data_IF_336809696690
#
_entry.id   IF_336809696690
#
_cell.length_a   1.000
_cell.length_b   1.000
_cell.length_c   1.000
_cell.angle_alpha   90.00
_cell.angle_beta   90.00
_cell.angle_gamma   90.00
#
_symmetry.space_group_name_H-M   'P 1'
#
loop_
_entity.id
_entity.type
_entity.pdbx_description
1 polymer ?
#
# COMPACT_ATOMS: atom_id res chain seq x y z
N UNK A 1 -17.19 24.50 18.89
CA UNK A 1 -15.44 25.06 18.12
C UNK A 1 -14.67 24.89 18.37
N UNK A 2 -14.00 23.72 17.07
CA UNK A 2 -13.04 22.78 17.28
C UNK A 2 -11.65 23.71 17.86
N UNK A 3 -11.22 22.78 18.63
CA UNK A 3 -9.92 23.71 18.81
C UNK A 3 -8.06 23.26 18.31
N UNK A 4 -8.19 23.99 17.16
CA UNK A 4 -7.44 24.05 16.23
C UNK A 4 -5.73 24.58 16.83
N UNK A 5 -6.43 24.97 17.87
CA UNK A 5 -5.37 25.96 18.51
C UNK A 5 -3.96 25.10 19.21
N UNK A 6 -3.98 23.92 19.33
CA UNK A 6 -3.45 22.88 19.95
C UNK A 6 -2.05 22.85 19.33
N UNK A 7 -1.44 22.57 19.83
CA UNK A 7 0.27 22.82 19.46
C UNK A 7 0.35 20.77 18.98
N UNK A 8 1.33 20.95 17.84
CA UNK A 8 0.87 19.62 17.01
C UNK A 8 1.79 18.28 18.08
N UNK A 9 2.29 19.44 19.29
CA UNK A 9 2.83 18.40 20.33
C UNK A 9 2.35 17.65 21.21
N UNK A 10 1.18 17.93 21.35
CA UNK A 10 -0.25 17.26 21.66
C UNK A 10 -0.76 16.00 21.19
N UNK A 11 -0.01 14.96 21.28
CA UNK A 11 0.24 13.42 21.01
C UNK A 11 -0.64 12.50 21.85
N UNK A 12 -1.95 12.08 21.32
CA UNK A 12 -2.34 11.93 20.25
C UNK A 12 -3.48 12.74 20.07
N UNK A 13 -3.93 13.48 18.95
CA UNK A 13 -5.13 14.42 18.40
C UNK A 13 -6.49 13.91 19.41
N UNK A 14 -7.02 14.89 20.10
CA UNK A 14 -7.87 14.96 20.60
C UNK A 14 -9.23 14.60 19.59
N UNK A 15 -10.31 13.90 20.26
CA UNK A 15 -11.37 13.59 18.88
C UNK A 15 -11.93 14.65 18.85
N UNK A 16 -12.17 15.76 18.73
CA UNK A 16 -12.90 16.97 18.85
C UNK A 16 -12.09 17.86 17.62
N UNK A 17 -10.66 17.76 18.09
CA UNK A 17 -9.76 18.25 17.22
C UNK A 17 -9.26 17.74 15.89
N UNK A 18 -9.92 16.23 15.90
CA UNK A 18 -9.86 15.51 14.69
C UNK A 18 -10.38 15.67 13.89
N UNK A 19 -12.20 15.84 14.08
CA UNK A 19 -12.81 16.00 13.17
C UNK A 19 -12.67 17.38 12.77
N UNK A 20 -12.20 18.86 13.18
CA UNK A 20 -12.22 20.36 12.50
C UNK A 20 -10.93 19.84 11.93
N UNK A 21 -10.09 18.92 12.32
CA UNK A 21 -8.95 18.88 11.41
C UNK A 21 -8.61 18.10 9.97
N UNK A 22 -9.66 17.25 10.16
CA UNK A 22 -10.15 16.43 8.71
C UNK A 22 -10.63 17.56 7.34
N UNK A 23 -11.82 18.38 8.12
CA UNK A 23 -12.80 19.01 7.13
C UNK A 23 -11.64 20.36 6.80
N UNK A 24 -11.07 20.74 7.53
CA UNK A 24 -9.89 21.63 7.20
C UNK A 24 -8.93 21.79 6.37
N UNK A 25 -8.26 19.80 5.95
CA UNK A 25 -7.66 19.41 5.36
C UNK A 25 -7.89 19.34 3.88
N UNK A 26 -9.16 19.43 3.70
CA UNK A 26 -9.80 18.82 2.59
C UNK A 26 -10.79 19.79 2.65
N UNK A 27 -11.20 20.72 2.48
CA UNK A 27 -11.99 21.96 2.69
C UNK A 27 -13.45 21.56 2.19
N UNK A 28 -14.02 20.07 3.66
CA UNK A 28 -15.15 19.72 3.37
C UNK A 28 -16.17 20.34 3.97
N UNK A 29 -16.84 21.52 3.65
CA UNK A 29 -17.49 22.65 4.77
C UNK A 29 -18.94 22.19 4.46
N UNK A 30 -18.92 21.39 3.09
CA UNK A 30 -20.42 21.21 2.72
C UNK A 30 -20.55 19.63 1.98
N UNK A 31 -19.82 18.71 1.82
CA UNK A 31 -20.06 17.37 2.08
C UNK A 31 -21.40 16.89 2.67
N UNK A 32 -22.24 15.84 2.00
CA UNK A 32 -23.20 15.21 2.80
C UNK A 32 -22.44 13.99 3.52
N UNK A 33 -22.67 14.13 4.84
CA UNK A 33 -22.16 13.57 5.95
C UNK A 33 -21.98 12.01 5.40
N UNK A 34 -21.05 11.45 4.54
CA UNK A 34 -20.69 10.16 4.64
C UNK A 34 -20.69 9.34 5.88
N UNK A 35 -21.53 8.50 5.49
CA UNK A 35 -22.12 7.59 7.13
C UNK A 35 -20.57 7.04 7.91
N UNK A 36 -20.18 7.60 9.39
CA UNK A 36 -19.06 7.09 9.89
C UNK A 36 -18.24 6.09 9.91
N UNK A 37 -19.57 4.97 10.02
CA UNK A 37 -19.79 3.61 9.64
C UNK A 37 -19.05 2.92 8.31
N UNK A 38 -18.59 3.46 7.60
CA UNK A 38 -18.03 3.42 5.90
C UNK A 38 -16.93 3.55 5.75
N UNK A 39 -15.85 4.34 6.77
CA UNK A 39 -14.66 4.79 6.52
C UNK A 39 -14.01 4.52 8.00
N UNK A 40 -12.80 4.23 7.91
CA UNK A 40 -11.93 3.77 8.87
C UNK A 40 -10.44 4.76 9.48
N UNK A 41 -10.87 6.00 9.82
CA UNK A 41 -9.79 7.40 9.47
C UNK A 41 -8.86 6.44 10.88
N UNK A 42 -9.34 5.67 11.36
CA UNK A 42 -7.69 5.38 12.62
C UNK A 42 -6.67 5.02 11.97
N UNK A 43 -6.45 4.61 11.06
CA UNK A 43 -5.50 4.18 9.59
C UNK A 43 -4.70 5.99 9.44
N UNK A 44 -5.78 6.98 8.82
CA UNK A 44 -4.66 7.78 9.02
C UNK A 44 -4.28 8.55 9.89
N UNK A 45 -5.32 8.43 11.00
CA UNK A 45 -4.58 9.14 12.56
C UNK A 45 -3.14 8.26 13.08
N UNK A 46 -3.27 7.23 12.75
CA UNK A 46 -1.91 6.65 12.79
C UNK A 46 -0.99 7.21 12.14
N UNK A 47 -1.43 7.39 10.93
CA UNK A 47 -0.04 7.56 9.89
C UNK A 47 0.12 9.03 10.01
N UNK A 48 -0.57 10.59 10.58
CA UNK A 48 -0.64 11.53 10.72
C UNK A 48 0.46 11.68 12.65
N UNK A 49 0.29 10.82 13.11
CA UNK A 49 0.75 10.50 14.68
C UNK A 49 2.22 10.11 14.46
N UNK A 50 2.44 8.89 13.35
CA UNK A 50 3.60 8.84 13.01
C UNK A 50 4.17 10.09 11.96
N UNK A 51 3.88 10.80 11.14
CA UNK A 51 4.32 11.53 10.55
C UNK A 51 4.72 12.96 11.83
N UNK A 52 4.17 13.50 12.50
CA UNK A 52 4.09 14.46 13.50
C UNK A 52 5.38 13.99 14.49
N UNK A 53 5.64 12.16 14.81
CA UNK A 53 6.58 12.05 15.94
C UNK A 53 7.90 11.93 14.91
N UNK A 54 7.94 11.90 13.16
CA UNK A 54 8.92 11.89 12.44
C UNK A 54 9.50 13.11 12.01
N UNK A 55 8.84 14.05 12.02
CA UNK A 55 8.87 15.96 12.38
C UNK A 55 9.39 16.31 13.59
N UNK A 56 9.13 15.60 14.51
CA UNK A 56 9.73 15.59 16.00
C UNK A 56 11.66 15.04 15.86
N UNK A 57 11.70 14.24 15.38
CA UNK A 57 12.36 13.38 15.47
C UNK A 57 14.18 13.60 14.49
N UNK A 58 13.85 14.34 13.54
CA UNK A 58 14.36 15.17 12.84
C UNK A 58 15.11 16.56 13.73
N UNK A 59 14.86 16.21 14.52
CA UNK A 59 16.16 17.31 15.56
C UNK A 59 15.15 18.63 15.99
N UNK A 60 13.88 18.18 15.95
CA UNK A 60 12.76 19.15 16.66
C UNK A 60 12.69 20.20 16.90
N UNK A 61 13.86 21.20 15.95
CA UNK A 61 13.75 22.39 15.59
C UNK A 61 13.05 22.91 14.05
N UNK A 62 12.23 22.20 13.54
CA UNK A 62 11.78 22.39 12.15
C UNK A 62 10.20 22.83 12.34
N UNK A 63 9.43 22.35 13.40
CA UNK A 63 8.34 22.38 13.17
C UNK A 63 7.18 22.58 15.03
N UNK A 64 8.16 22.95 15.96
CA UNK A 64 7.74 23.09 17.20
C UNK A 64 6.66 24.37 17.34
N UNK A 65 6.81 25.30 16.55
CA UNK A 65 6.26 26.27 16.65
C UNK A 65 4.65 26.41 15.78
N UNK A 66 4.65 25.07 14.98
CA UNK A 66 3.25 25.05 13.91
C UNK A 66 2.38 24.53 14.46
N UNK A 67 1.02 25.43 14.43
CA UNK A 67 -0.40 24.81 15.06
C UNK A 67 -1.06 24.04 14.63
N UNK A 68 -1.88 23.45 14.53
CA UNK A 68 -3.19 22.49 13.78
C UNK A 68 -4.01 23.79 13.07
N UNK A 69 -3.76 24.86 13.24
CA UNK A 69 -4.79 25.88 12.16
C UNK A 69 -3.33 26.16 11.15
N UNK A 70 -2.21 26.40 11.58
CA UNK A 70 -1.49 26.69 10.73
C UNK A 70 -0.97 25.59 9.42
N UNK A 71 -1.39 24.02 9.78
CA UNK A 71 -1.78 23.20 8.84
C UNK A 71 -2.48 23.09 8.45
N UNK A 72 -3.85 23.19 8.62
CA UNK A 72 -5.12 23.88 8.15
C UNK A 72 -5.25 25.00 7.33
N UNK A 73 -4.25 26.24 7.74
CA UNK A 73 -4.26 27.16 6.67
C UNK A 73 -3.59 27.20 4.95
N UNK A 74 -2.28 26.27 5.60
CA UNK A 74 -1.19 25.93 4.62
C UNK A 74 -2.06 24.60 4.02
N UNK A 75 -2.76 23.94 4.16
CA UNK A 75 -3.39 22.91 3.79
C UNK A 75 -4.60 23.31 2.86
N UNK A 76 -5.22 24.23 2.92
CA UNK A 76 -5.97 25.16 2.26
C UNK A 76 -5.65 25.95 0.78
N UNK A 77 -4.15 26.57 1.34
CA UNK A 77 -3.44 27.08 0.24
C UNK A 77 -2.80 25.93 -0.62
N UNK A 78 -2.64 24.53 -0.36
CA UNK A 78 -2.66 23.97 -1.06
C UNK A 78 -3.66 23.65 -2.32
N UNK A 79 -4.57 23.12 -1.38
CA UNK A 79 -5.76 22.71 -1.93
C UNK A 79 -5.97 23.73 -3.14
N UNK A 80 -5.91 25.23 -3.23
CA UNK A 80 -6.54 25.94 -3.75
C UNK A 80 -5.87 26.38 -5.30
N UNK A 81 -4.31 26.02 -4.81
CA UNK A 81 -3.03 25.84 -6.23
C UNK A 81 -2.26 26.46 -6.00
N UNK A 82 -2.07 27.48 -4.53
CA UNK A 82 -1.14 28.70 -4.45
C UNK A 82 0.63 27.84 -4.98
N UNK A 83 1.39 28.68 -5.24
CA UNK A 83 2.72 28.36 -5.63
C UNK A 83 3.31 28.16 -4.13
N UNK A 84 4.63 27.07 -3.91
CA UNK A 84 5.48 27.22 -2.94
C UNK A 84 5.75 28.61 -2.35
N UNK A 85 6.09 29.21 -3.09
CA UNK A 85 7.05 30.14 -2.79
C UNK A 85 5.86 31.51 -2.24
N UNK A 86 4.70 31.40 -2.64
CA UNK A 86 3.67 32.49 -2.27
C UNK A 86 3.17 31.65 -0.88
N UNK A 87 3.03 30.58 -0.54
CA UNK A 87 2.48 29.73 0.83
C UNK A 87 3.36 30.24 1.92
N UNK A 88 5.08 30.42 1.31
CA UNK A 88 5.78 30.21 1.87
C UNK A 88 6.30 32.30 2.16
N UNK A 89 5.75 32.87 1.58
CA UNK A 89 5.50 34.28 1.70
C UNK A 89 4.65 34.86 2.91
N UNK A 90 3.37 34.18 2.67
CA UNK A 90 2.22 34.66 3.23
C UNK A 90 2.48 34.40 5.04
N UNK A 91 3.27 33.21 4.77
CA UNK A 91 3.61 32.12 6.49
C UNK A 91 4.94 33.34 6.76
N UNK A 92 5.87 34.01 5.81
CA UNK A 92 6.53 34.54 6.79
C UNK A 92 5.99 36.25 7.09
N UNK A 93 4.87 36.61 7.12
CA UNK A 93 4.45 37.69 6.82
C UNK A 93 3.78 37.99 8.12
N UNK A 94 3.39 36.39 8.47
CA UNK A 94 2.60 36.20 9.86
C UNK A 94 3.88 36.34 11.39
N UNK A 95 4.97 36.09 10.82
CA UNK A 95 6.12 35.76 11.69
C UNK A 95 6.50 37.23 12.34
N UNK A 96 6.29 37.93 13.56
CA UNK A 96 7.20 39.21 14.07
C UNK A 96 8.51 39.48 13.88
N UNK A 97 9.00 38.06 13.52
CA UNK A 97 10.64 38.11 13.97
C UNK A 97 11.53 38.38 12.51
N UNK A 98 12.43 39.27 12.97
CA UNK A 98 13.51 39.15 11.51
C UNK A 98 13.95 37.80 10.50
N UNK A 99 13.58 37.64 9.30
CA UNK A 99 14.14 36.67 8.33
C UNK A 99 15.32 36.41 8.42
N UNK A 100 15.38 35.22 9.39
CA UNK A 100 16.72 34.64 9.66
C UNK A 100 16.68 33.08 8.56
N UNK A 101 17.91 32.69 8.15
CA UNK A 101 18.20 31.14 7.37
C UNK A 101 17.95 29.92 8.23
N UNK A 102 17.27 30.19 9.22
CA UNK A 102 17.35 28.84 9.95
C UNK A 102 15.81 29.05 10.00
N UNK A 103 15.02 30.17 9.90
CA UNK A 103 13.46 30.59 9.79
C UNK A 103 13.08 30.22 8.37
N UNK A 104 13.39 30.51 7.70
CA UNK A 104 13.51 30.14 6.07
C UNK A 104 13.28 28.71 5.86
N UNK A 105 13.95 27.99 6.79
CA UNK A 105 14.09 26.18 6.75
C UNK A 105 13.09 26.12 7.40
N UNK A 106 12.31 26.41 8.33
CA UNK A 106 11.31 26.00 9.34
C UNK A 106 10.13 26.46 8.58
N UNK A 107 9.76 27.07 7.65
CA UNK A 107 8.70 27.55 7.07
C UNK A 107 8.51 26.26 5.76
N UNK A 108 9.66 26.39 5.26
CA UNK A 108 10.11 24.59 4.27
C UNK A 108 9.39 23.95 4.82
N UNK A 109 9.89 23.65 5.99
CA UNK A 109 9.22 21.84 7.04
C UNK A 109 7.84 21.73 7.34
N UNK A 110 7.63 22.45 7.67
CA UNK A 110 5.95 22.97 7.75
C UNK A 110 5.42 22.96 6.84
N UNK A 111 5.80 23.10 5.81
CA UNK A 111 5.12 23.52 3.86
C UNK A 111 5.21 22.10 3.66
N UNK A 112 6.42 21.14 3.57
CA UNK A 112 6.73 20.06 3.57
C UNK A 112 5.57 18.78 4.48
N UNK A 113 5.69 18.89 5.77
CA UNK A 113 5.17 18.40 6.78
C UNK A 113 3.66 18.72 5.96
N UNK A 114 2.76 19.57 5.66
CA UNK A 114 1.43 19.76 6.07
C UNK A 114 1.17 19.06 4.20
N UNK A 115 2.05 19.19 3.36
CA UNK A 115 1.87 18.34 2.05
C UNK A 115 1.72 16.90 2.15
N UNK A 116 2.52 16.46 2.69
CA UNK A 116 2.72 14.85 3.58
C UNK A 116 0.93 14.49 4.09
N UNK A 117 0.88 15.45 4.46
CA UNK A 117 -0.33 15.32 5.55
C UNK A 117 -1.56 15.19 4.31
N UNK A 118 -1.30 16.27 3.38
CA UNK A 118 -2.67 15.94 2.82
C UNK A 118 -2.66 15.06 1.62
N UNK A 119 -1.64 14.59 1.00
CA UNK A 119 -1.50 14.02 0.40
C UNK A 119 -1.27 12.60 0.62
N UNK A 120 -0.99 12.47 1.58
CA UNK A 120 -0.04 11.03 1.82
C UNK A 120 0.88 10.26 1.26
N UNK A 121 1.85 11.46 0.70
CA UNK A 121 3.00 11.19 -0.31
C UNK A 121 4.08 11.85 0.30
N UNK A 122 5.34 11.06 0.02
CA UNK A 122 6.47 10.95 0.58
C UNK A 122 7.17 12.63 0.24
N UNK A 123 6.76 13.66 0.63
CA UNK A 123 7.07 15.10 -0.43
C UNK A 123 7.96 15.83 0.28
N UNK A 124 9.25 16.26 -0.27
CA UNK A 124 10.10 17.07 0.12
C UNK A 124 11.39 16.41 1.05
N UNK A 125 12.17 16.90 1.39
CA UNK A 125 13.60 16.22 1.47
C UNK A 125 13.40 16.13 3.17
N UNK A 126 13.36 14.89 3.59
CA UNK A 126 13.91 14.37 4.90
C UNK A 126 15.06 13.88 5.16
N UNK A 127 15.65 14.50 5.74
CA UNK A 127 16.94 14.77 5.81
C UNK A 127 17.79 13.42 6.47
N UNK A 128 17.34 12.25 7.41
CA UNK A 128 17.58 11.28 7.87
C UNK A 128 16.60 9.94 7.37
N UNK A 129 15.12 10.53 6.76
CA UNK A 129 15.18 9.09 6.41
C UNK A 129 15.43 8.33 5.12
N UNK A 130 16.14 7.24 5.54
CA UNK A 130 16.91 6.16 4.77
C UNK A 130 15.15 5.29 4.85
N UNK A 131 14.36 6.20 4.03
CA UNK A 131 13.63 4.79 3.62
C UNK A 131 13.53 5.17 1.91
N UNK A 132 13.56 3.53 1.41
CA UNK A 132 13.79 3.24 0.45
C UNK A 132 12.51 3.76 -0.75
N UNK A 133 11.17 4.47 -0.25
CA UNK A 133 10.15 5.18 -0.58
C UNK A 133 10.75 6.30 -1.70
N UNK A 134 9.52 6.24 -2.66
CA UNK A 134 9.95 7.15 -3.56
C UNK A 134 9.71 8.61 -2.81
N UNK A 135 10.28 9.41 -2.98
CA UNK A 135 10.45 10.70 -2.70
C UNK A 135 9.84 12.08 -3.70
N UNK A 136 8.74 12.65 -4.00
CA UNK A 136 9.06 13.31 -4.88
C UNK A 136 9.22 15.00 -4.36
N UNK A 137 9.67 15.70 -5.12
CA UNK A 137 11.17 17.05 -4.70
C UNK A 137 10.14 17.89 -5.53
N UNK A 138 9.66 18.63 -4.24
CA UNK A 138 8.81 20.42 -4.41
C UNK A 138 9.69 21.42 -4.12
N UNK A 139 10.17 21.29 -5.07
CA UNK A 139 11.05 23.00 -5.26
C UNK A 139 10.54 24.59 -5.55
N UNK A 140 9.68 24.31 -6.20
CA UNK A 140 8.70 25.58 -7.00
C UNK A 140 7.87 24.92 -7.46
N UNK A 141 6.78 25.87 -7.70
CA UNK A 141 5.48 25.89 -8.21
C UNK A 141 4.30 25.66 -7.45
N UNK A 142 3.26 24.83 -7.58
CA UNK A 142 1.82 24.26 -6.92
C UNK A 142 2.32 23.10 -7.02
N UNK A 143 1.67 22.41 -5.59
CA UNK A 143 1.99 20.70 -5.48
C UNK A 143 0.84 20.37 -6.42
N UNK A 144 0.09 21.03 -6.84
CA UNK A 144 -0.77 20.07 -7.76
C UNK A 144 -0.64 19.48 -9.19
N UNK A 145 0.36 20.61 -9.75
CA UNK A 145 1.22 20.55 -10.55
C UNK A 145 2.07 19.25 -10.72
N UNK A 146 3.01 19.66 -9.73
CA UNK A 146 3.87 18.35 -9.48
C UNK A 146 3.20 16.63 -8.91
N UNK A 147 2.26 17.03 -8.83
CA UNK A 147 0.95 15.58 -8.26
C UNK A 147 0.90 14.90 -10.04
N UNK A 148 0.39 16.18 -10.37
CA UNK A 148 -0.72 16.03 -11.49
C UNK A 148 1.17 15.25 -12.80
N UNK A 149 1.77 15.94 -12.59
CA UNK A 149 3.17 15.83 -13.79
C UNK A 149 2.97 13.97 -13.32
N UNK A 150 3.55 13.76 -12.14
CA UNK A 150 3.54 12.64 -11.54
C UNK A 150 3.22 11.30 -11.97
N UNK A 151 1.64 11.61 -11.76
CA UNK A 151 0.71 10.68 -12.19
C UNK A 151 0.36 10.20 -13.98
N UNK A 152 0.53 11.34 -14.18
CA UNK A 152 -0.31 11.22 -15.85
C UNK A 152 1.45 11.22 -16.72
N UNK A 153 2.28 10.65 -16.34
CA UNK A 153 3.14 10.37 -17.16
C UNK A 153 2.68 8.90 -17.96
N UNK A 154 3.33 9.39 -19.16
CA UNK A 154 2.30 8.50 -20.55
C UNK A 154 2.71 6.65 -19.88
N UNK A 155 1.68 6.23 -20.25
CA UNK A 155 1.74 4.72 -20.15
C UNK A 155 3.19 4.05 -21.19
N UNK A 156 4.30 3.25 -20.74
CA UNK A 156 4.87 2.75 -21.73
C UNK A 156 5.08 1.47 -22.02
N UNK A 157 4.43 0.50 -21.24
CA UNK A 157 4.41 -0.49 -21.73
C UNK A 157 3.19 -0.72 -22.51
N UNK A 158 3.70 -1.29 -23.46
CA UNK A 158 2.46 -2.32 -24.44
C UNK A 158 1.92 -3.42 -23.78
N UNK A 159 1.09 -4.15 -23.48
CA UNK A 159 0.30 -4.65 -22.93
C UNK A 159 -1.41 -4.71 -23.67
N UNK A 160 -1.34 -5.22 -24.90
CA UNK A 160 -2.64 -5.96 -25.24
C UNK A 160 -3.30 -6.84 -24.76
N UNK A 161 -4.91 -6.56 -24.01
CA UNK A 161 -5.52 -8.00 -23.76
C UNK A 161 -5.42 -8.59 -22.27
N UNK A 162 -4.10 -8.21 -21.52
CA UNK A 162 -3.82 -9.07 -20.95
C UNK A 162 -5.01 -8.85 -19.59
N UNK A 163 -5.41 -9.94 -18.95
CA UNK A 163 -6.65 -9.76 -18.63
C UNK A 163 -6.28 -10.26 -16.95
N UNK A 164 -6.04 -9.52 -15.83
CA UNK A 164 -6.48 -9.87 -14.52
C UNK A 164 -7.39 -10.91 -13.97
N UNK A 165 -6.95 -12.03 -13.87
CA UNK A 165 -7.71 -13.04 -13.71
C UNK A 165 -7.91 -13.19 -12.11
N UNK A 166 -8.97 -14.08 -11.80
CA UNK A 166 -9.50 -14.05 -10.10
C UNK A 166 -8.13 -14.67 -9.15
N UNK A 167 -6.89 -15.33 -9.76
CA UNK A 167 -6.20 -15.70 -8.87
C UNK A 167 -5.42 -14.28 -8.90
N UNK A 168 -5.30 -13.26 -9.67
CA UNK A 168 -4.25 -11.88 -9.10
C UNK A 168 -4.89 -11.38 -7.95
N UNK A 169 -4.73 -12.16 -6.91
CA UNK A 169 -5.04 -10.84 -5.12
C UNK A 169 -3.94 -11.05 -4.56
N UNK A 170 -4.04 -9.81 -3.52
CA UNK A 170 -3.06 -10.00 -2.34
C UNK A 170 -2.43 -11.37 -1.95
N UNK A 171 -3.55 -12.39 -1.68
CA UNK A 171 -3.86 -13.71 -0.65
C UNK A 171 -2.31 -14.15 -1.80
N UNK A 172 -2.84 -14.32 -3.39
CA UNK A 172 -1.80 -15.03 -3.96
C UNK A 172 -0.90 -14.61 -4.47
N UNK A 173 -0.85 -13.21 -4.66
CA UNK A 173 1.01 -12.42 -4.51
C UNK A 173 1.54 -13.05 -3.47
N UNK A 174 1.06 -13.95 -2.15
CA UNK A 174 1.97 -14.36 -1.11
C UNK A 174 2.41 -16.01 -1.21
N UNK A 175 0.66 -16.38 -1.41
CA UNK A 175 0.74 -17.86 -1.09
C UNK A 175 1.29 -18.48 -2.49
N UNK A 176 1.07 -18.34 -3.59
CA UNK A 176 1.57 -18.45 -4.70
C UNK A 176 3.02 -18.11 -5.58
N UNK A 177 2.99 -16.81 -5.33
CA UNK A 177 4.16 -16.30 -6.18
C UNK A 177 5.19 -16.07 -4.93
N UNK A 178 4.81 -16.04 -3.64
CA UNK A 178 6.17 -15.76 -2.95
C UNK A 178 6.38 -14.37 -2.93
N UNK A 179 5.55 -13.45 -3.41
CA UNK A 179 5.71 -12.16 -3.40
C UNK A 179 5.20 -11.46 -1.96
N UNK A 180 5.88 -10.71 -1.65
CA UNK A 180 5.38 -10.29 0.17
C UNK A 180 4.84 -9.20 0.32
N UNK A 181 3.77 -8.81 0.98
CA UNK A 181 2.98 -7.34 0.58
C UNK A 181 3.82 -6.71 1.31
N UNK A 182 4.12 -5.40 1.44
CA UNK A 182 4.70 -4.03 1.87
C UNK A 182 3.67 -3.11 2.12
N UNK A 183 3.18 -3.13 3.17
CA UNK A 183 2.41 -1.87 3.90
C UNK A 183 2.93 -0.32 3.76
N UNK A 184 2.13 0.33 2.88
CA UNK A 184 2.74 1.53 2.63
C UNK A 184 1.67 2.72 2.87
N UNK A 185 2.22 3.83 3.81
CA UNK A 185 1.44 4.91 3.86
C UNK A 185 1.70 5.87 2.46
N UNK A 186 2.76 5.97 1.61
CA UNK A 186 2.94 6.65 0.59
C UNK A 186 2.37 6.44 -1.11
N UNK A 187 0.96 7.03 -1.12
CA UNK A 187 0.45 6.64 -2.13
C UNK A 187 1.24 6.55 -3.52
N UNK A 188 2.20 7.39 -3.57
CA UNK A 188 3.23 7.01 -4.98
C UNK A 188 4.27 5.88 -5.12
N UNK A 189 4.10 5.09 -3.93
CA UNK A 189 4.61 3.25 -3.72
C UNK A 189 3.01 2.41 -4.15
N UNK A 190 2.39 3.22 -4.22
CA UNK A 190 1.38 1.89 -4.76
C UNK A 190 1.66 1.08 -5.72
N UNK A 191 1.52 -0.55 -5.95
CA UNK A 191 2.04 -1.43 -7.03
C UNK A 191 3.59 -1.49 -7.02
N UNK A 192 4.22 -0.21 -6.69
CA UNK A 192 5.64 -0.64 -6.49
C UNK A 192 6.21 -1.87 -5.99
N UNK A 193 7.48 -2.28 -7.11
CA UNK A 193 8.37 -3.39 -6.44
C UNK A 193 9.58 -2.76 -5.81
N UNK A 194 9.60 -3.14 -4.49
CA UNK A 194 10.67 -2.37 -3.66
C UNK A 194 11.90 -3.47 -3.69
N UNK A 195 12.12 -4.27 -3.93
CA UNK A 195 12.92 -5.23 -3.95
C UNK A 195 13.79 -5.94 -5.20
N UNK A 196 15.08 -5.59 -5.28
CA UNK A 196 15.56 -6.22 -6.45
C UNK A 196 15.47 -7.75 -6.57
N UNK A 197 15.21 -8.48 -5.57
CA UNK A 197 14.65 -9.68 -6.06
C UNK A 197 12.89 -10.00 -6.61
N UNK A 198 12.34 -8.75 -6.67
CA UNK A 198 10.92 -8.84 -7.34
C UNK A 198 10.01 -9.36 -6.04
N UNK A 199 10.56 -9.34 -5.14
CA UNK A 199 9.74 -10.57 -3.76
C UNK A 199 8.80 -9.39 -2.64
N UNK A 200 8.93 -8.13 -3.19
CA UNK A 200 8.33 -7.49 -2.51
C UNK A 200 7.38 -6.27 -3.01
N UNK A 201 6.32 -6.19 -2.52
CA UNK A 201 5.19 -4.92 -3.34
C UNK A 201 4.69 -4.06 -2.38
N UNK A 202 5.05 -2.99 -2.57
CA UNK A 202 4.50 -2.12 -1.73
C UNK A 202 2.72 -1.94 -1.90
N UNK A 203 1.95 -1.89 -0.94
CA UNK A 203 0.61 -1.70 -1.05
C UNK A 203 0.04 -0.57 -0.33
N UNK A 204 -0.54 0.43 -0.92
CA UNK A 204 -0.92 1.27 -0.22
C UNK A 204 -2.40 1.11 0.33
N UNK A 205 -2.72 1.41 1.44
CA UNK A 205 -3.82 0.67 2.45
C UNK A 205 -4.79 1.79 3.23
N UNK A 206 -4.71 2.90 2.18
CA UNK A 206 -5.63 3.78 3.46
C UNK A 206 -7.51 4.31 2.28
N UNK A 207 -7.74 3.28 1.87
CA UNK A 207 -8.86 3.09 1.26
C UNK A 207 -9.64 4.33 1.74
N UNK A 208 -10.17 4.69 2.86
CA UNK A 208 -10.78 5.49 3.69
C UNK A 208 -10.60 6.90 3.65
N UNK A 209 -8.85 7.50 3.24
CA UNK A 209 -8.37 8.64 3.09
C UNK A 209 -8.89 8.54 1.07
N UNK A 210 -8.83 8.08 0.46
CA UNK A 210 -8.97 7.77 -1.10
C UNK A 210 -10.77 8.30 -1.17
N UNK A 211 -11.05 7.32 -0.37
CA UNK A 211 -12.73 7.47 -0.10
C UNK A 211 -13.22 9.29 -0.03
N UNK A 212 -12.60 9.66 1.36
CA UNK A 212 -12.44 10.90 2.31
C UNK A 212 -11.96 12.25 0.81
N UNK A 213 -10.68 12.19 1.10
CA UNK A 213 -10.00 13.71 0.27
C UNK A 213 -10.32 13.46 -1.63
N UNK A 214 -11.66 14.34 -2.03
CA UNK A 214 -11.98 14.55 -2.75
C UNK A 214 -11.22 16.37 -3.42
N UNK A 215 -9.80 16.53 -3.04
CA UNK A 215 -9.71 17.59 -3.13
C UNK A 215 -8.87 17.76 -4.66
N UNK A 216 -8.67 19.06 -5.62
CA UNK A 216 -8.42 18.96 -7.04
C UNK A 216 -6.83 18.69 -7.23
N UNK A 217 -5.88 18.36 -5.71
CA UNK A 217 -4.74 17.77 -5.23
C UNK A 217 -4.36 16.41 -6.19
N UNK A 218 -5.23 15.75 -6.85
CA UNK A 218 -4.90 14.43 -7.02
C UNK A 218 -5.74 14.75 -8.76
N UNK A 219 -5.03 13.94 -9.60
CA UNK A 219 -5.76 13.77 -10.92
C UNK A 219 -6.83 13.44 -10.87
N UNK A 220 -8.19 13.34 -11.86
CA UNK A 220 -9.29 13.27 -12.10
C UNK A 220 -9.41 11.63 -12.01
N UNK A 221 -9.79 10.71 -11.13
CA UNK A 221 -10.02 9.11 -11.89
C UNK A 221 -8.73 8.24 -10.56
N UNK A 222 -7.72 9.15 -10.53
CA UNK A 222 -7.00 8.77 -9.61
C UNK A 222 -7.45 7.78 -8.44
N UNK A 223 -7.86 8.38 -7.56
CA UNK A 223 -8.41 7.44 -6.50
C UNK A 223 -9.42 6.96 -6.60
N UNK A 224 -10.59 6.95 -7.69
CA UNK A 224 -11.18 5.61 -8.02
C UNK A 224 -10.42 4.54 -8.63
N UNK A 225 -9.53 4.73 -9.00
CA UNK A 225 -8.21 3.58 -9.83
C UNK A 225 -7.99 3.22 -9.10
N UNK A 226 -7.62 3.82 -8.03
CA UNK A 226 -6.87 3.06 -6.69
C UNK A 226 -7.95 2.05 -5.86
N UNK A 227 -8.40 2.58 -5.37
CA UNK A 227 -9.62 2.11 -5.12
C UNK A 227 -9.94 0.54 -5.87
N UNK A 228 -10.15 0.91 -7.40
CA UNK A 228 -10.06 -0.48 -8.26
C UNK A 228 -9.14 -1.34 -7.98
N UNK A 229 -8.06 -0.98 -7.90
CA UNK A 229 -6.79 -1.63 -7.84
C UNK A 229 -6.62 -2.86 -6.31
N UNK A 230 -6.81 -1.66 -5.41
CA UNK A 230 -7.64 -2.49 -4.06
C UNK A 230 -8.74 -3.59 -4.42
N UNK A 231 -9.69 -2.99 -4.96
CA UNK A 231 -11.04 -4.04 -4.94
C UNK A 231 -10.35 -5.48 -5.62
N UNK A 232 -9.23 -5.31 -6.88
CA UNK A 232 -8.66 -6.15 -7.28
C UNK A 232 -7.67 -6.75 -6.23
N UNK A 233 -7.25 -6.32 -5.49
CA UNK A 233 -5.91 -6.97 -4.57
C UNK A 233 -6.85 -8.04 -3.34
N UNK A 234 -8.07 -7.11 -3.14
CA UNK A 234 -8.33 -7.41 -1.85
C UNK A 234 -10.28 -7.57 -2.51
N UNK A 235 -10.54 -8.40 -3.24
CA UNK A 235 -11.83 -8.91 -3.64
C UNK A 235 -12.88 -9.32 -2.19
N UNK A 236 -13.87 -8.53 -2.46
CA UNK A 236 -14.97 -8.21 -1.56
C UNK A 236 -15.81 -9.54 -1.04
N UNK A 237 -15.60 -10.64 -2.17
CA UNK A 237 -16.89 -11.85 -2.48
C UNK A 237 -15.74 -12.96 -2.61
N UNK A 238 -14.34 -12.84 -2.16
CA UNK A 238 -13.60 -14.08 -2.10
C UNK A 238 -12.96 -14.29 -0.44
N UNK A 239 -13.85 -15.31 0.41
CA UNK A 239 -13.74 -15.47 1.52
C UNK A 239 -12.72 -16.29 2.23
N UNK A 240 -11.66 -16.76 1.54
CA UNK A 240 -10.35 -16.93 1.76
C UNK A 240 -9.24 -15.83 1.88
N UNK A 241 -9.17 -14.59 0.79
CA UNK A 241 -8.84 -13.38 1.25
C UNK A 241 -9.04 -13.05 2.37
N UNK A 242 -10.67 -12.79 2.31
CA UNK A 242 -10.85 -12.07 3.77
C UNK A 242 -10.19 -12.73 4.67
N UNK A 243 -10.65 -13.78 4.78
CA UNK A 243 -10.29 -14.84 6.10
C UNK A 243 -8.90 -14.37 6.52
N UNK A 244 -7.64 -14.58 5.12
CA UNK A 244 -6.59 -13.91 5.06
C UNK A 244 -6.10 -12.74 5.71
N UNK A 245 -6.65 -11.93 5.30
CA UNK A 245 -7.00 -10.24 6.01
C UNK A 245 -7.06 -10.19 7.10
N UNK A 246 -8.11 -10.83 7.96
CA UNK A 246 -8.51 -10.74 8.86
C UNK A 246 -7.58 -11.36 10.06
N UNK A 247 -6.78 -12.50 9.59
CA UNK A 247 -5.40 -13.06 10.39
C UNK A 247 -4.55 -12.18 10.42
N UNK A 248 -4.24 -10.96 9.70
CA UNK A 248 -3.29 -10.17 9.73
C UNK A 248 -2.85 -9.26 11.13
N UNK A 249 -1.75 -9.30 11.71
CA UNK A 249 -1.96 -8.48 12.80
C UNK A 249 -2.43 -6.57 12.95
N UNK A 250 -3.17 -6.80 14.31
CA UNK A 250 -3.70 -5.40 14.20
C UNK A 250 -2.73 -4.13 14.52
N UNK A 251 -1.75 -4.77 15.02
CA UNK A 251 -0.46 -3.83 14.87
C UNK A 251 -0.27 -3.22 13.38
N UNK A 252 -0.29 -3.79 12.20
CA UNK A 252 -0.15 -2.81 11.25
C UNK A 252 -0.55 -1.79 10.81
N UNK A 253 -1.88 -1.66 11.87
CA UNK A 253 -2.50 -0.72 12.11
C UNK A 253 -3.47 0.05 10.18
N UNK A 254 -4.06 -1.21 9.73
CA UNK A 254 -4.73 -1.34 8.31
C UNK A 254 -6.09 -0.68 8.11
N UNK A 255 -6.46 0.01 7.24
CA UNK A 255 -7.77 0.18 6.85
C UNK A 255 -8.51 -1.18 6.76
N UNK A 256 -9.88 -1.10 7.97
CA UNK A 256 -10.37 -1.98 7.83
C UNK A 256 -11.03 -1.91 6.83
N UNK A 257 -11.68 -0.70 5.96
CA UNK A 257 -12.46 -0.72 4.95
C UNK A 257 -11.73 -1.40 3.77
N UNK A 258 -9.87 -1.33 3.32
CA UNK A 258 -9.94 -2.08 2.57
C UNK A 258 -10.54 -3.57 1.48
N UNK A 259 -10.95 -4.14 2.21
CA UNK A 259 -11.81 -5.38 1.94
C UNK A 259 -13.49 -5.03 1.57
N UNK A 260 -13.76 -3.83 1.72
CA UNK A 260 -14.62 -3.08 0.72
C UNK A 260 -14.66 -2.13 -0.23
N UNK A 261 -13.49 -2.41 -0.28
CA UNK A 261 -13.34 -1.41 -1.77
C UNK A 261 -14.39 -1.96 -3.07
N UNK A 262 -15.02 -3.05 -2.88
CA UNK A 262 -16.26 -3.04 -4.25
C UNK A 262 -16.05 -4.48 -5.05
N UNK A 263 -16.34 -4.96 -5.69
CA UNK A 263 -15.93 -5.94 -6.67
C UNK A 263 -16.11 -5.92 -8.01
N UNK A 264 -15.42 -5.82 -8.58
CA UNK A 264 -14.15 -5.82 -10.49
C UNK A 264 -15.67 -7.10 -11.05
N UNK A 265 -16.40 -6.61 -12.03
CA UNK A 265 -16.83 -7.74 -13.28
C UNK A 265 -15.75 -7.51 -13.86
N UNK A 266 -15.57 -8.53 -14.48
CA UNK A 266 -14.91 -9.24 -15.40
C UNK A 266 -14.02 -8.87 -16.43
N UNK A 267 -14.73 -8.16 -17.05
CA UNK A 267 -14.29 -6.40 -18.06
C UNK A 267 -13.58 -5.57 -17.54
N UNK A 268 -13.66 -5.23 -16.15
CA UNK A 268 -13.34 -3.91 -15.75
C UNK A 268 -11.85 -4.77 -15.14
N UNK A 269 -11.16 -6.09 -15.24
CA UNK A 269 -10.09 -7.09 -14.72
C UNK A 269 -9.26 -6.22 -16.00
N UNK A 270 -9.61 -5.76 -17.14
CA UNK A 270 -8.60 -5.55 -17.82
C UNK A 270 -7.88 -4.46 -17.88
N UNK A 271 -6.40 -4.89 -17.90
CA UNK A 271 -4.88 -4.04 -17.84
C UNK A 271 -5.35 -2.45 -18.10
N UNK A 272 -5.87 -2.49 -19.49
CA UNK A 272 -6.23 -1.60 -20.50
C UNK A 272 -6.81 -0.33 -19.23
N UNK A 273 -7.74 -0.81 -18.16
CA UNK A 273 -8.96 0.27 -17.62
C UNK A 273 -7.98 0.89 -16.09
N UNK A 274 -6.75 0.38 -16.08
CA UNK A 274 -6.00 1.00 -15.28
C UNK A 274 -4.94 1.98 -15.93
N UNK A 275 -5.29 2.97 -16.23
CA UNK A 275 -4.36 4.37 -17.02
C UNK A 275 -3.11 4.38 -15.59
N UNK A 276 -3.46 5.15 -14.38
CA UNK A 276 -2.20 5.84 -13.29
C UNK A 276 -1.35 4.07 -13.21
N UNK A 277 -1.99 3.37 -12.86
CA UNK A 277 -1.35 1.91 -12.45
C UNK A 277 -0.98 1.03 -13.51
N UNK A 278 -1.15 1.32 -14.76
CA UNK A 278 -0.85 0.67 -15.99
C UNK A 278 0.56 -0.29 -15.53
N UNK A 279 1.39 0.17 -16.18
CA UNK A 279 2.52 -0.32 -15.85
C UNK A 279 3.20 -0.97 -14.87
N UNK A 280 2.69 -0.47 -13.29
CA UNK A 280 3.05 -1.34 -12.51
C UNK A 280 2.27 -2.64 -12.33
N UNK A 281 0.75 -2.16 -12.52
CA UNK A 281 0.27 -4.03 -12.65
C UNK A 281 0.68 -4.47 -13.95
N UNK A 282 1.05 -4.49 -14.83
CA UNK A 282 1.57 -4.93 -16.02
C UNK A 282 3.03 -5.52 -15.56
N UNK A 283 4.12 -5.14 -14.62
CA UNK A 283 4.98 -5.53 -14.18
C UNK A 283 4.71 -6.72 -13.08
N UNK A 284 3.43 -6.04 -12.27
CA UNK A 284 3.40 -7.79 -11.06
C UNK A 284 2.71 -8.36 -11.61
N UNK A 285 2.03 -8.10 -12.82
CA UNK A 285 1.34 -8.96 -13.40
C UNK A 285 2.53 -10.27 -14.11
N UNK A 286 3.25 -9.35 -14.61
CA UNK A 286 4.64 -10.32 -15.17
C UNK A 286 5.46 -11.24 -14.08
N UNK A 287 5.65 -10.96 -12.84
CA UNK A 287 6.46 -10.85 -11.91
C UNK A 287 5.71 -12.21 -10.90
N UNK A 288 3.90 -11.93 -11.18
CA UNK A 288 3.16 -12.96 -10.55
C UNK A 288 3.28 -14.48 -11.53
N UNK A 289 3.25 -14.28 -12.87
CA UNK A 289 2.95 -15.36 -13.91
C UNK A 289 4.37 -15.81 -13.89
N UNK A 290 5.22 -15.04 -14.10
CA UNK A 290 6.88 -15.93 -14.20
C UNK A 290 7.26 -16.37 -12.72
N UNK A 291 6.66 -16.46 -11.73
CA UNK A 291 7.21 -16.88 -10.64
C UNK A 291 6.86 -18.53 -10.39
N UNK A 292 8.00 -19.02 -10.14
CA UNK A 292 7.66 -20.66 -9.73
C UNK A 292 7.37 -20.85 -8.19
N UNK A 293 6.22 -21.39 -7.36
CA UNK A 293 6.31 -22.53 -6.24
C UNK A 293 7.93 -22.99 -6.36
N UNK A 294 8.27 -22.39 -5.20
CA UNK A 294 9.70 -22.89 -4.80
C UNK A 294 9.40 -23.94 -3.34
N UNK A 295 8.24 -23.90 -2.85
CA UNK A 295 7.69 -24.63 -1.76
C UNK A 295 6.46 -25.89 -1.85
N UNK A 296 6.57 -27.09 -1.36
CA UNK A 296 5.82 -27.76 -1.35
C UNK A 296 4.15 -27.15 -0.74
N UNK A 297 4.16 -26.37 -0.20
CA UNK A 297 2.67 -25.51 0.22
C UNK A 297 2.48 -24.79 -1.04
N UNK A 298 3.61 -24.21 -1.40
CA UNK A 298 3.21 -23.28 -2.79
C UNK A 298 2.54 -23.92 -4.29
N UNK A 299 3.30 -24.71 -4.08
CA UNK A 299 3.09 -25.94 -5.38
C UNK A 299 1.15 -26.65 -5.33
N UNK A 300 1.37 -26.57 -3.75
CA UNK A 300 -0.58 -27.47 -3.50
C UNK A 300 -1.25 -26.30 -3.59
N UNK A 301 -0.93 -24.87 -3.47
CA UNK A 301 -2.04 -23.65 -3.74
C UNK A 301 -1.81 -23.28 -5.19
N UNK A 302 -0.89 -23.20 -6.17
CA UNK A 302 -0.84 -22.80 -7.29
C UNK A 302 -1.70 -23.66 -8.01
N UNK A 303 -2.81 -23.11 -8.88
CA UNK A 303 -3.50 -23.60 -9.27
C UNK A 303 -3.83 -23.14 -10.61
N UNK A 304 -2.72 -22.33 -11.21
CA UNK A 304 -2.65 -21.37 -12.32
C UNK A 304 -2.84 -21.80 -13.59
N UNK A 305 -1.93 -23.76 -13.37
CA UNK A 305 -2.23 -24.15 -14.48
C UNK A 305 -2.18 -26.20 -13.97
N UNK A 306 -3.67 -26.10 -14.49
CA UNK A 306 -4.19 -27.57 -13.75
C UNK A 306 -3.35 -28.57 -14.49
N UNK A 307 -2.59 -28.26 -15.58
CA UNK A 307 -2.06 -29.70 -16.10
C UNK A 307 -0.51 -29.59 -15.47
N UNK A 308 -0.23 -28.88 -15.12
CA UNK A 308 0.95 -29.33 -14.34
C UNK A 308 1.11 -29.70 -12.96
N UNK A 309 -0.06 -29.05 -12.37
CA UNK A 309 -0.54 -29.61 -10.80
C UNK A 309 -0.74 -30.73 -11.01
N UNK A 310 -1.26 -31.57 -11.64
CA UNK A 310 -1.44 -32.75 -11.99
C UNK A 310 -0.28 -33.37 -11.92
N UNK A 311 0.53 -33.04 -13.03
CA UNK A 311 1.93 -33.94 -13.31
C UNK A 311 2.96 -34.06 -11.96
N UNK A 312 2.51 -33.25 -11.48
CA UNK A 312 3.89 -32.69 -10.12
C UNK A 312 3.31 -33.99 -9.09
N UNK A 313 1.94 -33.83 -8.63
CA UNK A 313 1.35 -34.66 -8.33
C UNK A 313 1.37 -36.30 -8.42
N UNK A 314 1.20 -36.70 -9.83
CA UNK A 314 1.00 -38.03 -10.40
C UNK A 314 2.54 -38.34 -10.11
N UNK A 315 3.06 -37.47 -10.34
CA UNK A 315 5.23 -38.03 -10.21
C UNK A 315 5.05 -38.36 -8.43
N UNK A 316 4.84 -37.46 -7.64
CA UNK A 316 4.96 -37.88 -6.47
C UNK A 316 4.09 -39.35 -5.89
N UNK A 317 3.09 -39.30 -6.66
CA UNK A 317 2.48 -40.62 -6.31
C UNK A 317 2.89 -41.96 -6.97
N UNK A 318 3.63 -41.45 -8.24
CA UNK A 318 4.94 -42.52 -8.34
C UNK A 318 5.75 -43.04 -8.38
N UNK A 319 6.68 -41.95 -7.52
CA UNK A 319 7.53 -41.85 -6.37
C UNK A 319 7.68 -43.00 -5.17
N UNK A 320 6.23 -42.28 -4.59
CA UNK A 320 6.03 -43.02 -3.00
C UNK A 320 5.63 -44.41 -3.34
N UNK A 321 5.02 -45.12 -4.42
CA UNK A 321 4.87 -46.40 -4.95
C UNK A 321 5.93 -47.19 -5.65
N UNK A 322 6.67 -46.59 -5.88
CA UNK A 322 7.92 -46.93 -6.20
C UNK A 322 8.90 -47.45 -5.11
N UNK A 323 8.70 -46.71 -4.21
CA UNK A 323 9.67 -46.52 -2.71
C UNK A 323 9.07 -47.81 -2.10
N UNK A 324 7.43 -47.55 -1.84
CA UNK A 324 6.64 -48.62 -1.17
C UNK A 324 6.92 -50.36 -1.77
N UNK A 325 6.82 -50.49 -3.17
CA UNK A 325 6.85 -51.54 -3.94
C UNK A 325 8.32 -52.18 -3.41
N UNK A 326 9.05 -51.43 -3.51
CA UNK A 326 10.62 -51.65 -3.70
C UNK A 326 11.17 -51.96 -2.30
N UNK A 327 10.60 -51.63 -1.02
CA UNK A 327 10.65 -51.72 0.53
C UNK A 327 10.18 -53.31 0.76
N UNK A 328 8.89 -53.53 0.15
CA UNK A 328 7.79 -54.63 0.32
C UNK A 328 8.75 -55.56 0.06
N UNK A 329 9.01 -55.63 -1.40
CA UNK A 329 9.91 -56.43 -2.67
C UNK A 329 11.46 -57.14 -1.44
N UNK A 330 11.70 -56.22 -1.07
CA UNK A 330 12.85 -56.43 -0.12
C UNK A 330 13.11 -56.63 1.30
N UNK A 331 11.85 -56.64 1.53
CA UNK A 331 11.23 -57.51 2.62
C UNK A 331 10.96 -58.52 2.57
N UNK A 332 10.30 -58.90 1.33
CA UNK A 332 9.76 -60.47 1.02
C UNK A 332 11.08 -61.17 0.97
N UNK A 333 12.01 -60.64 0.18
CA UNK A 333 13.38 -61.59 -0.31
C UNK A 333 13.93 -61.46 0.61
N UNK A 334 14.02 -60.73 1.80
CA UNK A 334 14.78 -61.34 2.94
C UNK A 334 13.84 -62.64 3.78
N UNK A 335 12.78 -62.41 3.63
CA UNK A 335 11.72 -63.30 4.85
C UNK A 335 12.09 -64.81 4.23
N UNK A 336 12.42 -64.67 2.67
CA UNK A 336 12.19 -65.84 1.80
C UNK A 336 14.13 -66.50 1.70
N UNK A 337 14.73 -65.66 1.56
CA UNK A 337 16.35 -65.87 2.21
C UNK A 337 15.96 -66.83 3.90
N UNK A 338 15.58 -65.78 4.20
CA UNK A 338 15.95 -66.32 5.88
C UNK A 338 15.22 -67.90 5.84
N UNK A 339 13.73 -68.12 5.53
CA UNK A 339 13.07 -69.25 5.45
C UNK A 339 13.77 -70.59 4.82
N UNK A 340 14.76 -70.10 3.93
CA UNK A 340 15.46 -71.02 2.66
C UNK A 340 16.86 -71.70 3.85
N UNK A 341 17.34 -70.57 4.88
CA UNK A 341 18.81 -70.92 5.94
C UNK A 341 17.92 -71.55 6.93
N UNK A 342 16.38 -71.45 7.07
CA UNK A 342 16.00 -72.17 8.27
C UNK A 342 14.55 -73.19 8.02
N UNK A 343 14.54 -73.73 7.44
CA UNK A 343 13.49 -74.80 6.89
C UNK A 343 12.77 -75.47 7.56
N UNK A 344 11.30 -75.52 7.76
CA UNK A 344 10.60 -75.67 8.94
C UNK A 344 11.11 -77.50 8.69
N UNK A 345 11.05 -78.09 9.50
CA UNK A 345 11.39 -79.36 9.37
C UNK A 345 10.03 -79.86 9.86
N UNK A 346 9.31 -80.28 8.53
CA UNK A 346 8.14 -81.57 8.49
C UNK A 346 7.87 -82.63 8.96
#
# INVERSE_FOLDING_TARGET
MALLGDQISQIPVSTSTRTGLLNSLWNRNAAPKLKSEELDLEAYFAYHTQQCIQAWHDGGRHIADCTHRDIAEIAQEIIDGSAREDIKSRLALKLTAPKSAKQDELLGSCIDFTARLVSMMDIGVLQYAFSGRRQLEWKHGSLIDIVHDYFNEPVVLVHDKVKLGKMFNARNLSQIAGIQIEWTDNLADHLRIIDDEDKKVAIFHHASFLRYNRSPLFPDGLAEETLRTLALLFPQTDKDSLKWFKKLPCSLGLDKTLVKCGHLRVDSRQIENFRFWHDRLVILKQVFDESRPSTLLQWWCDRRNGVQWYTFWVAILVLFLTIFFGMVQSIESALQVYKAYHPTVT
#
